data_IF_246296185625
#
_entry.id   IF_246296185625
#
_cell.length_a   1.000
_cell.length_b   1.000
_cell.length_c   1.000
_cell.angle_alpha   90.00
_cell.angle_beta   90.00
_cell.angle_gamma   90.00
#
_symmetry.space_group_name_H-M   'P 1'
#
loop_
_entity.id
_entity.type
_entity.pdbx_description
1 polymer ?
#
# COMPACT_ATOMS: atom_id res chain seq x y z
N UNK A 1 -0.61 4.59 -1.33
CA UNK A 1 -0.71 5.97 -1.55
C UNK A 1 -2.31 5.76 -1.45
N UNK A 2 -3.35 5.63 -2.56
CA UNK A 2 -4.78 6.19 -2.36
C UNK A 2 -5.83 5.55 -1.58
N UNK A 3 -5.41 4.47 -1.65
CA UNK A 3 -5.93 3.99 0.01
C UNK A 3 -5.78 4.64 0.97
N UNK A 4 -4.90 5.14 1.42
CA UNK A 4 -4.76 5.73 2.86
C UNK A 4 -5.00 7.44 2.46
N UNK A 5 -5.00 8.38 1.30
CA UNK A 5 -5.31 9.60 1.08
C UNK A 5 -6.85 9.86 1.32
N UNK A 6 -7.53 8.94 0.39
CA UNK A 6 -8.93 8.50 0.01
C UNK A 6 -9.64 8.15 1.51
N UNK A 7 -9.86 8.77 2.48
CA UNK A 7 -10.51 8.76 3.73
C UNK A 7 -11.89 8.27 3.44
N UNK A 8 -13.16 9.20 2.59
CA UNK A 8 -14.54 9.23 2.60
C UNK A 8 -14.80 7.91 1.52
N UNK A 9 -14.24 7.89 0.42
CA UNK A 9 -14.21 6.75 -0.50
C UNK A 9 -13.91 5.25 -0.03
N UNK A 10 -12.86 5.30 0.89
CA UNK A 10 -12.66 3.93 1.29
C UNK A 10 -13.52 3.68 2.72
N UNK A 11 -14.23 4.82 3.03
CA UNK A 11 -15.03 4.94 4.43
C UNK A 11 -13.71 4.18 5.31
N UNK A 12 -12.91 4.82 5.66
CA UNK A 12 -12.20 4.38 7.08
C UNK A 12 -13.05 5.29 8.07
N UNK A 13 -13.06 5.00 9.37
CA UNK A 13 -13.52 5.51 10.44
C UNK A 13 -12.74 5.96 11.44
N UNK A 14 -13.41 7.12 11.56
CA UNK A 14 -12.31 8.38 12.94
C UNK A 14 -11.85 7.37 13.88
N UNK A 15 -12.74 6.53 14.62
CA UNK A 15 -12.64 5.89 15.66
C UNK A 15 -12.34 4.46 16.18
N UNK A 16 -11.91 3.52 14.55
CA UNK A 16 -11.60 2.40 14.64
C UNK A 16 -10.34 2.27 14.12
N UNK A 17 -9.58 0.96 14.89
CA UNK A 17 -8.43 0.31 13.88
C UNK A 17 -8.01 0.31 12.54
N UNK A 18 -7.37 0.85 11.77
CA UNK A 18 -7.32 0.97 10.14
C UNK A 18 -6.39 -0.19 10.06
N UNK A 19 -6.32 -1.30 8.97
CA UNK A 19 -5.28 -2.22 8.48
C UNK A 19 -5.61 -2.30 7.03
N UNK A 20 -4.91 -1.69 6.12
CA UNK A 20 -4.58 -2.10 5.08
C UNK A 20 -3.75 -3.46 4.55
N UNK A 21 -4.73 -4.25 4.06
CA UNK A 21 -3.82 -5.66 3.82
C UNK A 21 -3.08 -5.24 2.28
N UNK A 22 -1.33 -5.43 2.24
CA UNK A 22 -1.27 -4.98 0.67
C UNK A 22 -0.83 -6.50 0.54
N UNK A 23 -1.49 -6.94 -0.75
CA UNK A 23 -1.18 -8.63 -0.97
C UNK A 23 -0.31 -8.57 -2.89
N UNK A 24 0.83 -9.32 -2.79
CA UNK A 24 1.13 -8.77 -4.03
C UNK A 24 2.24 -10.20 -4.34
N UNK A 25 2.64 -10.28 -5.71
CA UNK A 25 3.65 -11.62 -6.02
C UNK A 25 4.84 -11.33 -6.29
N UNK A 26 4.98 -9.78 -6.30
CA UNK A 26 6.28 -8.87 -6.62
C UNK A 26 6.58 -7.71 -6.09
N UNK A 27 7.80 -7.56 -6.17
CA UNK A 27 8.20 -5.96 -5.83
C UNK A 27 7.30 -5.21 -6.41
N UNK A 28 7.78 -3.85 -5.90
CA UNK A 28 6.70 -2.59 -6.33
C UNK A 28 7.75 -1.47 -6.85
N UNK A 29 7.25 -0.74 -7.65
CA UNK A 29 7.76 0.16 -8.42
C UNK A 29 7.43 2.15 -7.29
N UNK A 30 8.70 2.40 -7.83
CA UNK A 30 8.82 3.64 -6.77
C UNK A 30 9.53 5.01 -7.40
N UNK A 31 9.41 5.83 -6.64
CA UNK A 31 9.73 7.17 -7.19
C UNK A 31 10.84 7.29 -8.17
N UNK A 32 10.93 7.16 -9.48
CA UNK A 32 12.12 7.70 -10.40
C UNK A 32 11.56 6.35 -11.66
N UNK A 33 11.04 5.48 -10.92
CA UNK A 33 10.42 4.15 -12.03
C UNK A 33 9.62 4.98 -13.37
N UNK A 34 8.56 5.70 -13.19
CA UNK A 34 7.64 6.25 -13.80
C UNK A 34 8.73 7.36 -15.12
N UNK A 35 9.73 7.80 -15.02
CA UNK A 35 10.74 8.30 -15.67
C UNK A 35 10.91 7.17 -17.42
N UNK A 36 10.67 6.41 -16.90
CA UNK A 36 10.72 5.39 -18.18
C UNK A 36 10.04 5.91 -18.88
N UNK A 37 8.86 5.68 -18.26
CA UNK A 37 7.49 5.99 -19.10
C UNK A 37 6.80 7.55 -19.91
N UNK A 38 8.44 8.46 -19.39
CA UNK A 38 7.90 9.76 -19.45
C UNK A 38 7.34 10.71 -18.54
N UNK A 39 7.29 10.13 -17.23
CA UNK A 39 5.94 10.39 -16.12
C UNK A 39 7.29 10.96 -15.13
N UNK A 40 7.48 12.63 -14.80
CA UNK A 40 8.60 13.52 -13.96
C UNK A 40 7.92 14.10 -13.33
N UNK A 41 5.99 14.34 -12.95
CA UNK A 41 5.87 15.09 -12.29
C UNK A 41 5.92 13.93 -10.71
N UNK A 42 6.16 14.21 -9.55
CA UNK A 42 6.29 13.67 -8.20
C UNK A 42 4.83 13.48 -7.71
N UNK A 43 4.41 12.64 -7.13
CA UNK A 43 3.32 12.00 -6.47
C UNK A 43 3.00 12.55 -5.61
N UNK A 44 1.79 13.67 -5.23
CA UNK A 44 1.43 14.46 -4.39
C UNK A 44 0.97 14.23 -3.01
N UNK A 45 0.79 12.92 -3.02
CA UNK A 45 0.52 12.55 -1.55
C UNK A 45 -1.63 12.98 -1.58
N UNK A 46 -2.49 13.25 -2.55
CA UNK A 46 -3.58 13.94 -2.58
C UNK A 46 -4.07 12.55 -3.09
N UNK A 47 -5.61 12.79 -2.10
CA UNK A 47 -6.82 11.86 -3.43
C UNK A 47 -7.26 12.10 -4.98
N UNK A 48 -6.86 11.36 -5.70
CA UNK A 48 -7.42 11.08 -7.21
C UNK A 48 -8.44 9.95 -7.66
N UNK A 49 -9.31 9.66 -7.01
CA UNK A 49 -10.01 8.80 -7.08
C UNK A 49 -11.33 9.30 -8.01
N UNK A 50 -11.48 8.82 -9.01
CA UNK A 50 -13.29 8.99 -9.66
C UNK A 50 -14.36 8.11 -8.79
N UNK A 51 -15.32 8.52 -9.52
CA UNK A 51 -16.83 7.90 -8.61
C UNK A 51 -16.81 6.47 -9.13
N UNK A 52 -15.97 5.58 -9.76
CA UNK A 52 -15.86 4.38 -10.45
C UNK A 52 -14.53 3.85 -9.33
N UNK A 53 -13.46 4.69 -8.62
CA UNK A 53 -12.90 4.16 -7.60
C UNK A 53 -11.34 4.11 -8.53
N UNK A 54 -11.33 4.99 -9.80
CA UNK A 54 -9.88 4.49 -10.38
C UNK A 54 -9.17 5.68 -10.19
N UNK A 55 -8.08 5.30 -10.01
CA UNK A 55 -6.56 6.76 -9.96
C UNK A 55 -6.43 7.47 -11.15
N UNK A 56 -6.88 8.29 -10.96
CA UNK A 56 -7.20 9.50 -12.48
C UNK A 56 -5.29 9.67 -12.67
N UNK A 57 -4.92 10.26 -11.75
CA UNK A 57 -3.26 10.59 -12.20
C UNK A 57 -2.38 9.77 -12.25
N UNK A 58 -2.90 8.17 -12.48
CA UNK A 58 -1.29 7.53 -12.62
C UNK A 58 -0.77 7.58 -13.79
N UNK A 59 -1.03 8.21 -14.80
CA UNK A 59 -0.04 8.60 -16.01
C UNK A 59 0.28 9.69 -16.19
N UNK A 60 -0.11 10.72 -15.14
CA UNK A 60 0.48 11.78 -14.67
C UNK A 60 1.56 11.89 -13.57
N UNK A 61 1.08 11.16 -12.57
CA UNK A 61 1.95 11.77 -11.32
C UNK A 61 2.75 10.29 -11.40
N UNK A 62 4.26 10.29 -10.98
CA UNK A 62 5.32 9.19 -10.51
C UNK A 62 4.55 8.92 -9.33
N UNK A 63 5.15 7.12 -9.25
CA UNK A 63 5.10 6.78 -8.19
C UNK A 63 5.71 7.51 -6.90
N UNK A 64 4.81 6.95 -5.70
CA UNK A 64 5.41 7.74 -4.44
C UNK A 64 6.59 7.39 -4.01
N UNK A 65 7.54 7.80 -3.48
CA UNK A 65 8.69 7.30 -2.80
C UNK A 65 8.38 6.71 -1.59
N UNK A 66 9.54 6.52 -0.81
CA UNK A 66 8.78 5.51 0.66
C UNK A 66 9.25 6.66 1.22
N UNK A 67 9.76 7.36 1.21
CA UNK A 67 9.10 8.67 2.63
C UNK A 67 7.76 9.06 2.46
N UNK A 68 7.30 9.50 1.15
CA UNK A 68 6.07 9.65 1.11
C UNK A 68 5.05 8.34 1.28
N UNK A 69 5.21 7.43 1.37
CA UNK A 69 4.23 6.24 1.72
C UNK A 69 4.38 6.00 3.04
N UNK A 70 5.66 6.25 3.83
CA UNK A 70 5.76 6.32 5.59
C UNK A 70 5.06 7.16 6.15
N UNK A 71 5.49 8.74 5.54
CA UNK A 71 4.69 10.04 5.92
C UNK A 71 3.07 9.88 6.13
N UNK A 72 2.31 9.20 5.13
CA UNK A 72 1.32 9.02 4.93
C UNK A 72 0.25 8.02 5.91
N UNK A 73 1.10 6.48 5.71
CA UNK A 73 0.74 5.66 7.06
C UNK A 73 0.25 6.12 7.97
N UNK A 74 1.64 6.99 8.57
CA UNK A 74 1.28 7.41 10.24
C UNK A 74 0.63 8.05 10.30
N UNK A 75 0.74 9.40 9.36
CA UNK A 75 -0.32 10.48 9.10
C UNK A 75 -1.84 10.42 9.56
N UNK A 76 -2.11 9.23 8.92
CA UNK A 76 -3.36 8.44 8.53
C UNK A 76 -3.45 7.37 10.04
N UNK A 77 -2.64 6.61 10.66
CA UNK A 77 -2.82 5.94 11.65
C UNK A 77 -3.43 4.05 10.82
N UNK A 78 -3.11 4.03 9.88
CA UNK A 78 -3.17 2.88 8.90
C UNK A 78 -1.87 1.96 9.37
N UNK A 79 -2.60 0.82 10.11
CA UNK A 79 -1.42 -0.27 10.26
C UNK A 79 -1.20 -1.41 8.87
N UNK A 80 0.23 -1.46 8.48
CA UNK A 80 0.04 -2.19 7.18
C UNK A 80 0.25 -3.67 7.41
N UNK A 81 -0.37 -4.53 6.57
CA UNK A 81 0.02 -5.95 6.77
C UNK A 81 0.46 -5.86 5.11
N UNK A 82 1.24 -6.48 4.82
CA UNK A 82 2.15 -6.85 4.18
C UNK A 82 2.04 -8.23 3.74
N UNK A 83 1.57 -9.13 2.50
CA UNK A 83 1.69 -10.27 2.20
C UNK A 83 2.57 -10.66 1.02
N UNK A 84 3.24 -11.18 0.99
CA UNK A 84 4.37 -11.48 -0.24
C UNK A 84 4.87 -12.47 -0.41
N UNK A 85 5.69 -13.21 -1.71
CA UNK A 85 6.43 -14.61 -1.77
C UNK A 85 7.82 -14.45 -1.10
N UNK A 86 8.30 -15.65 -0.99
CA UNK A 86 9.59 -15.51 -0.57
C UNK A 86 10.68 -14.47 -1.21
N UNK A 87 10.32 -14.78 -2.94
CA UNK A 87 11.58 -13.61 -3.35
C UNK A 87 11.75 -12.22 -3.17
N UNK A 88 10.67 -11.62 -2.83
CA UNK A 88 10.21 -9.95 -2.11
C UNK A 88 9.87 -10.01 -1.15
N UNK A 89 10.11 -10.71 -0.09
CA UNK A 89 9.95 -10.71 1.66
C UNK A 89 11.12 -9.83 1.63
N UNK A 90 12.41 -9.94 1.33
CA UNK A 90 13.44 -9.03 1.96
C UNK A 90 13.58 -7.60 1.32
N UNK A 91 12.75 -7.06 0.66
CA UNK A 91 12.54 -5.87 -0.02
C UNK A 91 11.58 -5.39 1.30
N UNK A 92 10.13 -5.81 1.03
CA UNK A 92 9.03 -5.78 2.18
C UNK A 92 9.52 -5.20 3.60
N UNK A 93 10.40 -6.51 3.81
CA UNK A 93 11.32 -5.93 5.38
C UNK A 93 12.06 -4.94 5.39
N UNK A 94 12.66 -4.82 4.68
CA UNK A 94 13.05 -3.56 4.47
C UNK A 94 12.46 -2.27 4.64
N UNK A 95 11.32 -2.14 3.85
CA UNK A 95 10.46 -1.33 3.71
C UNK A 95 9.62 -1.12 5.19
N UNK A 96 9.39 -2.04 5.13
CA UNK A 96 8.58 -2.24 7.14
C UNK A 96 9.57 -1.85 8.06
N UNK A 97 10.89 -1.49 8.16
CA UNK A 97 11.42 -0.97 9.36
C UNK A 97 11.38 0.50 9.20
N UNK A 98 10.71 1.19 8.51
CA UNK A 98 10.45 2.30 8.59
C UNK A 98 9.01 2.88 8.36
N UNK A 99 8.16 2.03 8.20
CA UNK A 99 6.63 1.82 8.55
C UNK A 99 6.31 1.35 9.85
N UNK A 100 6.27 2.44 10.55
CA UNK A 100 5.50 2.35 12.68
C UNK A 100 4.62 1.46 12.16
N UNK A 101 3.93 -0.01 13.11
CA UNK A 101 2.94 -0.48 12.96
C UNK A 101 2.65 -1.75 11.49
N UNK A 102 3.76 -1.59 10.59
CA UNK A 102 3.47 -2.36 9.54
C UNK A 102 3.99 -4.02 10.10
N UNK A 103 3.53 -4.79 9.33
CA UNK A 103 4.06 -5.81 9.02
C UNK A 103 4.14 -7.07 8.14
N UNK A 104 4.88 -7.71 7.61
CA UNK A 104 5.25 -8.29 6.44
C UNK A 104 5.10 -9.79 7.07
N UNK A 105 4.36 -10.53 6.01
CA UNK A 105 3.90 -11.99 5.94
C UNK A 105 4.29 -12.79 4.63
N UNK A 106 4.49 -14.20 4.87
CA UNK A 106 5.38 -14.96 3.34
C UNK A 106 3.89 -15.41 3.59
N UNK A 107 3.28 -14.72 1.61
CA UNK A 107 2.14 -15.70 0.77
C UNK A 107 2.64 -16.97 0.09
N UNK A 108 2.98 -18.21 1.27
CA UNK A 108 2.55 -19.39 0.88
C UNK A 108 1.12 -19.46 -0.04
N UNK A 109 1.26 -19.85 -1.17
CA UNK A 109 0.03 -20.19 -1.97
C UNK A 109 -1.30 -20.25 -1.56
N UNK A 110 -2.17 -18.99 -1.19
CA UNK A 110 -3.83 -18.88 -0.95
C UNK A 110 -3.77 -19.20 0.85
N UNK A 111 -2.25 -19.47 1.69
CA UNK A 111 -2.35 -19.65 3.14
C UNK A 111 -1.48 -18.69 3.36
N UNK A 112 -2.33 -17.67 4.33
CA UNK A 112 -1.24 -16.82 4.91
C UNK A 112 -0.61 -17.87 6.47
N UNK A 113 0.42 -18.11 6.21
CA UNK A 113 1.67 -19.12 7.01
C UNK A 113 0.60 -18.21 8.46
N UNK A 114 0.95 -18.77 9.65
CA UNK A 114 0.69 -18.15 11.01
C UNK A 114 1.82 -17.05 11.43
N UNK A 115 2.60 -16.79 10.89
CA UNK A 115 3.76 -15.81 11.28
C UNK A 115 3.43 -14.39 10.73
N UNK A 116 2.22 -14.04 10.72
CA UNK A 116 1.97 -12.93 11.01
C UNK A 116 1.97 -11.95 12.12
N UNK A 117 2.84 -11.57 12.91
CA UNK A 117 3.27 -11.00 13.86
C UNK A 117 2.33 -9.43 13.93
N UNK A 118 1.47 -9.04 14.60
CA UNK A 118 0.69 -7.68 15.21
C UNK A 118 -0.67 -7.58 14.82
N UNK A 119 -1.24 -8.93 14.22
CA UNK A 119 -2.90 -8.54 13.90
C UNK A 119 -3.56 -8.76 15.39
N UNK A 120 -4.54 -8.52 15.59
CA UNK A 120 -5.75 -8.90 16.60
C UNK A 120 -6.83 -9.02 15.73
N UNK A 121 -7.68 -9.91 16.49
CA UNK A 121 -9.13 -9.84 16.34
C UNK A 121 -10.02 -8.75 16.66
N UNK A 122 -10.63 -8.37 15.45
CA UNK A 122 -11.53 -6.48 15.48
C UNK A 122 -11.30 -5.90 14.67
N UNK A 123 -9.53 -6.03 14.17
CA UNK A 123 -9.14 -4.77 13.28
C UNK A 123 -10.43 -4.70 11.93
N UNK A 124 -10.34 -3.75 10.96
CA UNK A 124 -11.25 -3.18 9.98
C UNK A 124 -10.36 -3.91 8.64
N UNK A 125 -10.31 -4.61 7.98
CA UNK A 125 -9.53 -4.47 6.77
C UNK A 125 -9.98 -4.48 5.58
N UNK A 126 -9.43 -3.13 4.96
CA UNK A 126 -9.57 -3.01 3.26
C UNK A 126 -8.62 -4.07 2.31
N UNK A 127 -8.92 -4.33 1.38
CA UNK A 127 -8.36 -4.95 0.19
C UNK A 127 -8.05 -4.44 -0.49
N UNK A 128 -6.82 -3.77 -1.21
CA UNK A 128 -6.76 -3.12 -2.61
C UNK A 128 -6.46 -4.50 -3.41
N UNK A 129 -7.76 -4.67 -4.50
CA UNK A 129 -7.28 -6.05 -5.32
C UNK A 129 -7.36 -5.14 -6.53
N UNK A 130 -6.18 -5.04 -7.53
CA UNK A 130 -6.56 -4.36 -8.87
C UNK A 130 -5.95 -5.09 -9.72
N UNK A 131 -7.16 -5.72 -10.89
CA UNK A 131 -6.76 -6.44 -11.72
C UNK A 131 -5.08 -6.12 -12.89
N UNK A 132 -4.63 -5.21 -12.80
CA UNK A 132 -3.61 -4.76 -13.70
C UNK A 132 -2.23 -5.28 -12.98
N UNK A 133 -1.39 -6.35 -13.65
CA UNK A 133 -0.62 -6.52 -13.11
C UNK A 133 0.30 -5.34 -12.93
N UNK A 134 0.33 -4.25 -13.14
CA UNK A 134 1.12 -3.06 -12.32
C UNK A 134 -0.15 -2.25 -11.13
N UNK A 135 0.59 -3.10 -9.77
CA UNK A 135 -0.15 -1.89 -8.73
C UNK A 135 0.56 -0.68 -8.59
N UNK A 136 -0.22 0.48 -9.16
CA UNK A 136 -0.14 1.63 -9.15
C UNK A 136 -0.72 1.87 -7.56
N UNK A 137 0.51 1.90 -6.76
CA UNK A 137 0.32 2.14 -4.88
C UNK A 137 -0.37 3.29 -4.43
#
# INVERSE_FOLDING_TARGET
MQAVVCKEQIGWSARSRKILLFATDSIFHYAGDGLLGGIVMRNDEECHLDEDGYYTESVHQDYPSLSQIVSVVEKNKINLVIAVPEEAYDVYQQMSRFVQGSAVCLGEKMGITNSCTGIKVGDQVSGAFHPSHDCWI
#
